data_IF_406026579308
#
_entry.id   IF_406026579308
#
_cell.length_a   1.000
_cell.length_b   1.000
_cell.length_c   1.000
_cell.angle_alpha   90.00
_cell.angle_beta   90.00
_cell.angle_gamma   90.00
#
_symmetry.space_group_name_H-M   'P 1'
#
loop_
_entity.id
_entity.type
_entity.pdbx_description
1 polymer ?
#
# COMPACT_ATOMS: atom_id res chain seq x y z
N UNK A 1 36.07 -7.54 -11.01
CA UNK A 1 35.30 -7.82 -9.80
C UNK A 1 33.73 -8.68 -9.85
N UNK A 2 33.32 -9.57 -10.12
CA UNK A 2 32.10 -9.95 -10.61
C UNK A 2 31.15 -9.53 -9.65
N UNK A 3 29.88 -9.26 -10.02
CA UNK A 3 28.87 -8.88 -9.47
C UNK A 3 28.54 -9.38 -8.06
N UNK A 4 29.25 -10.86 -7.63
CA UNK A 4 28.43 -11.89 -6.66
C UNK A 4 30.12 -11.41 -5.54
N UNK A 5 30.82 -11.08 -5.84
CA UNK A 5 32.24 -10.96 -5.00
C UNK A 5 31.79 -9.60 -4.64
N UNK A 6 31.58 -8.28 -5.34
CA UNK A 6 31.06 -6.88 -5.43
C UNK A 6 29.89 -6.99 -3.45
N UNK A 7 28.99 -8.03 -3.80
CA UNK A 7 27.86 -8.18 -3.21
C UNK A 7 28.46 -9.04 -1.65
N UNK A 8 29.28 -9.22 -1.67
CA UNK A 8 30.25 -10.41 -1.07
C UNK A 8 30.94 -8.93 0.05
N UNK A 9 31.78 -8.25 -1.00
CA UNK A 9 32.23 -7.21 -0.04
C UNK A 9 31.89 -6.10 0.47
N UNK A 10 30.17 -6.39 -0.01
CA UNK A 10 29.25 -5.14 0.68
C UNK A 10 28.68 -5.75 1.89
N UNK A 11 28.41 -7.13 1.45
CA UNK A 11 28.15 -7.57 2.68
C UNK A 11 29.09 -7.83 4.25
N UNK A 12 30.52 -8.09 3.79
CA UNK A 12 31.58 -7.17 4.98
C UNK A 12 31.61 -6.18 5.25
N UNK A 13 30.68 -5.16 5.26
CA UNK A 13 30.80 -3.73 5.61
C UNK A 13 31.80 -2.81 4.53
N UNK A 14 31.95 -3.21 3.22
CA UNK A 14 32.44 -2.03 2.16
C UNK A 14 31.20 -1.57 1.66
N UNK A 15 31.43 -0.49 1.21
CA UNK A 15 30.92 0.59 0.66
C UNK A 15 31.10 0.33 -1.08
N UNK A 16 29.86 0.43 -1.87
CA UNK A 16 30.31 0.20 -3.75
C UNK A 16 28.93 1.26 -4.19
N UNK A 17 29.11 2.31 -4.33
CA UNK A 17 28.04 3.34 -4.47
C UNK A 17 27.92 2.61 -6.27
N UNK A 18 28.81 2.77 -6.66
CA UNK A 18 28.10 2.02 -8.16
C UNK A 18 27.56 1.32 -8.39
N UNK A 19 27.44 0.25 -7.56
CA UNK A 19 26.63 -0.88 -7.49
C UNK A 19 25.07 -0.70 -6.93
N UNK A 20 24.89 0.61 -5.95
CA UNK A 20 23.97 0.77 -5.42
C UNK A 20 23.31 1.63 -6.71
N UNK A 21 23.94 2.06 -7.37
CA UNK A 21 23.14 3.31 -8.60
C UNK A 21 22.89 1.81 -9.69
N UNK A 22 23.36 1.09 -9.71
CA UNK A 22 23.07 -0.19 -10.42
C UNK A 22 21.49 -1.22 -9.81
N UNK A 23 21.18 -0.88 -8.59
CA UNK A 23 20.53 -1.64 -7.92
C UNK A 23 19.56 -0.97 -8.44
N UNK A 24 19.63 0.40 -8.62
CA UNK A 24 18.73 1.63 -8.77
C UNK A 24 18.13 1.58 -9.99
N UNK A 25 19.16 1.21 -11.38
CA UNK A 25 18.86 0.90 -12.44
C UNK A 25 18.34 -0.10 -13.03
N UNK A 26 18.35 -1.34 -12.48
CA UNK A 26 18.12 -2.43 -12.58
C UNK A 26 16.78 -3.13 -12.20
N UNK A 27 16.29 -2.08 -10.89
CA UNK A 27 14.19 -1.92 -10.78
C UNK A 27 13.65 -1.47 -11.85
N UNK A 28 13.93 -0.07 -12.41
CA UNK A 28 13.70 0.46 -13.63
C UNK A 28 13.83 -0.92 -15.21
N UNK A 29 14.92 -1.45 -14.85
CA UNK A 29 14.95 -2.35 -15.93
C UNK A 29 13.74 -3.33 -16.14
N UNK A 30 13.33 -4.14 -14.72
CA UNK A 30 12.50 -4.92 -14.50
C UNK A 30 11.12 -4.72 -14.48
N UNK A 31 10.88 -3.08 -14.27
CA UNK A 31 9.47 -1.93 -14.57
C UNK A 31 9.35 -2.35 -16.03
N UNK A 32 10.23 -1.67 -16.94
CA UNK A 32 10.37 -1.60 -18.59
C UNK A 32 10.19 -3.36 -18.97
N UNK A 33 10.50 -4.01 -18.21
CA UNK A 33 10.57 -5.59 -18.96
C UNK A 33 9.57 -6.20 -18.27
N UNK A 34 8.61 -6.43 -17.36
CA UNK A 34 7.32 -6.96 -16.58
C UNK A 34 6.24 -6.21 -16.92
N UNK A 35 6.42 -4.80 -17.26
CA UNK A 35 5.14 -4.21 -17.28
C UNK A 35 4.98 -3.08 -17.85
N UNK A 36 5.01 -3.32 -19.59
CA UNK A 36 4.94 -2.80 -20.88
C UNK A 36 3.58 -2.69 -21.46
N UNK A 37 3.39 -1.52 -22.08
CA UNK A 37 1.89 -1.07 -23.00
C UNK A 37 1.21 -2.36 -23.10
N UNK A 38 -0.16 -2.98 -22.69
CA UNK A 38 -0.62 -4.18 -23.47
C UNK A 38 -0.52 -5.60 -22.83
N UNK A 39 0.25 -5.37 -21.65
CA UNK A 39 0.58 -6.42 -20.66
C UNK A 39 -0.35 -6.34 -19.61
N UNK A 40 -0.27 -6.87 -18.72
CA UNK A 40 -0.68 -7.30 -17.18
C UNK A 40 0.17 -5.81 -16.10
N UNK A 41 -0.55 -5.88 -15.11
CA UNK A 41 0.38 -5.19 -14.07
C UNK A 41 1.39 -6.24 -13.44
N UNK A 42 3.08 -5.39 -13.43
CA UNK A 42 3.79 -5.79 -12.48
C UNK A 42 3.35 -6.76 -10.98
N UNK A 43 3.87 -7.80 -10.64
CA UNK A 43 3.27 -7.94 -9.35
C UNK A 43 5.29 -8.40 -8.81
N UNK A 44 4.61 -8.73 -7.39
CA UNK A 44 5.88 -9.04 -6.69
C UNK A 44 7.05 -10.52 -7.16
N UNK A 45 6.66 -11.26 -8.42
CA UNK A 45 7.26 -12.54 -9.05
C UNK A 45 6.99 -12.03 -10.13
N UNK A 46 5.98 -11.45 -10.88
CA UNK A 46 5.58 -11.19 -12.45
C UNK A 46 5.89 -12.43 -13.38
N UNK A 47 6.21 -12.36 -14.01
CA UNK A 47 6.69 -13.47 -15.37
C UNK A 47 7.89 -14.49 -14.80
N UNK A 48 8.74 -13.92 -13.49
CA UNK A 48 9.86 -15.01 -13.22
C UNK A 48 9.61 -15.68 -12.14
N UNK A 49 8.69 -16.67 -12.12
CA UNK A 49 8.44 -17.67 -10.97
C UNK A 49 8.39 -19.34 -11.80
N UNK A 50 8.90 -19.90 -10.96
CA UNK A 50 9.05 -21.16 -11.36
C UNK A 50 8.12 -22.55 -10.70
N UNK A 51 7.53 -21.80 -9.69
CA UNK A 51 6.75 -22.86 -8.94
C UNK A 51 4.75 -21.81 -9.20
N UNK A 52 4.11 -22.58 -9.04
CA UNK A 52 2.68 -21.73 -9.08
C UNK A 52 1.59 -22.15 -7.57
N UNK A 53 2.62 -23.15 -6.81
CA UNK A 53 2.19 -23.45 -5.47
C UNK A 53 2.75 -22.78 -4.07
N UNK A 54 4.11 -22.35 -4.22
CA UNK A 54 4.66 -21.16 -3.23
C UNK A 54 4.29 -19.96 -3.74
N UNK A 55 4.85 -19.04 -2.96
CA UNK A 55 4.90 -17.51 -3.34
C UNK A 55 3.64 -16.87 -3.36
N UNK A 56 2.69 -17.36 -2.10
CA UNK A 56 1.10 -16.73 -2.96
C UNK A 56 0.35 -16.71 -4.20
N UNK A 57 1.09 -18.04 -4.82
CA UNK A 57 0.88 -18.41 -5.83
C UNK A 57 0.95 -17.62 -6.82
N UNK A 58 2.10 -16.58 -6.87
CA UNK A 58 2.21 -15.67 -8.20
C UNK A 58 0.92 -14.91 -8.26
N UNK A 59 0.16 -14.45 -7.45
CA UNK A 59 -1.08 -14.01 -7.54
C UNK A 59 -0.95 -12.14 -7.18
N UNK A 60 -1.03 -11.37 -7.56
CA UNK A 60 -1.32 -9.60 -7.66
C UNK A 60 -1.63 -9.78 -5.65
N UNK A 61 -0.76 -9.34 -4.98
CA UNK A 61 -1.13 -8.99 -3.51
C UNK A 61 -1.27 -7.58 -2.98
N UNK A 62 -2.32 -6.65 -2.92
CA UNK A 62 -3.04 -5.55 -3.06
C UNK A 62 -3.02 -4.83 -1.93
N UNK A 63 -2.50 -5.35 -0.96
CA UNK A 63 -2.37 -4.50 0.63
C UNK A 63 -0.81 -4.34 1.02
N UNK A 64 -0.01 -3.94 -0.18
CA UNK A 64 1.23 -3.48 -0.31
C UNK A 64 1.65 -3.65 -1.88
N UNK A 65 2.14 -5.36 -1.72
CA UNK A 65 3.13 -5.82 -2.85
C UNK A 65 2.83 -4.70 -3.87
N UNK A 66 1.35 -5.25 -4.62
CA UNK A 66 1.58 -3.99 -6.04
C UNK A 66 1.93 -2.85 -6.28
N UNK A 67 1.19 -2.27 -5.10
CA UNK A 67 1.38 -0.70 -5.03
C UNK A 67 2.67 -0.47 -5.00
N UNK A 68 3.45 -1.14 -4.19
CA UNK A 68 4.82 -0.98 -3.78
C UNK A 68 5.66 -0.77 -4.93
N UNK A 69 5.92 -1.78 -6.04
CA UNK A 69 6.42 -1.87 -7.24
C UNK A 69 6.32 -1.00 -8.50
N UNK A 70 4.86 0.38 -7.64
CA UNK A 70 4.56 1.19 -8.76
C UNK A 70 5.47 2.47 -8.31
N UNK A 71 5.06 2.29 -6.68
CA UNK A 71 5.63 3.85 -6.18
C UNK A 71 6.83 4.55 -7.05
N UNK A 72 8.07 3.73 -7.52
CA UNK A 72 8.97 4.43 -8.18
C UNK A 72 8.71 4.85 -10.22
N UNK A 73 7.71 4.38 -10.38
CA UNK A 73 7.39 4.72 -12.31
C UNK A 73 7.76 6.33 -12.65
N UNK A 74 6.63 7.21 -11.51
CA UNK A 74 6.92 8.29 -11.96
C UNK A 74 8.21 9.15 -11.74
N UNK A 75 8.42 9.17 -10.79
CA UNK A 75 10.07 9.42 -10.30
C UNK A 75 11.30 8.35 -10.55
N UNK A 76 10.62 7.52 -11.18
CA UNK A 76 12.12 7.19 -12.07
C UNK A 76 11.94 7.08 -13.80
N UNK A 77 10.92 7.87 -13.85
CA UNK A 77 10.76 8.66 -15.34
C UNK A 77 10.15 7.45 -16.39
N UNK A 78 9.58 6.75 -15.70
CA UNK A 78 8.77 5.43 -16.52
C UNK A 78 7.15 5.54 -16.72
N UNK A 79 6.83 6.46 -16.96
CA UNK A 79 5.42 6.92 -16.95
C UNK A 79 4.21 5.87 -17.94
N UNK A 80 5.06 5.24 -19.05
CA UNK A 80 4.77 4.86 -19.64
C UNK A 80 4.19 3.20 -19.30
N UNK A 81 4.43 3.28 -17.96
CA UNK A 81 4.31 1.42 -17.81
C UNK A 81 3.23 1.88 -16.97
N UNK A 82 2.35 3.05 -16.63
CA UNK A 82 1.61 2.78 -15.62
C UNK A 82 0.23 2.75 -16.55
N UNK A 83 0.31 2.50 -18.18
CA UNK A 83 -0.26 1.79 -18.66
C UNK A 83 -1.12 0.66 -18.10
N UNK A 84 0.08 -0.67 -18.00
CA UNK A 84 -0.53 -1.87 -17.42
C UNK A 84 -0.78 -1.67 -16.05
N UNK A 85 -0.65 -0.84 -15.24
CA UNK A 85 -1.79 -0.77 -13.80
C UNK A 85 -2.88 -0.26 -14.41
N UNK A 86 -3.29 0.57 -15.40
CA UNK A 86 -4.33 0.97 -15.91
C UNK A 86 -5.17 -0.16 -16.58
N UNK A 87 -5.10 -0.81 -16.97
CA UNK A 87 -5.51 -1.88 -17.49
C UNK A 87 -5.88 -2.65 -16.64
N UNK A 88 -5.04 -3.34 -15.68
CA UNK A 88 -5.30 -3.71 -14.53
C UNK A 88 -6.40 -3.80 -13.94
N UNK A 89 -6.34 -2.19 -12.93
CA UNK A 89 -7.36 -1.77 -12.51
C UNK A 89 -8.91 -1.73 -13.08
N UNK A 90 -8.91 -1.38 -14.61
CA UNK A 90 -9.96 -1.46 -15.36
C UNK A 90 -10.45 -2.41 -15.60
N UNK A 91 -9.69 -4.00 -15.53
CA UNK A 91 -10.33 -5.07 -15.60
C UNK A 91 -10.51 -5.56 -14.24
N UNK A 92 -9.71 -5.22 -13.11
CA UNK A 92 -9.93 -5.25 -11.70
C UNK A 92 -11.26 -5.08 -10.65
N UNK A 93 -11.74 -3.62 -11.78
CA UNK A 93 -13.24 -3.04 -11.27
C UNK A 93 -14.40 -3.46 -12.22
N UNK A 94 -13.96 -4.49 -13.46
CA UNK A 94 -15.34 -4.69 -13.77
C UNK A 94 -15.86 -6.47 -13.41
N UNK A 95 -14.34 -6.81 -12.68
CA UNK A 95 -14.88 -7.88 -11.61
C UNK A 95 -15.62 -7.97 -10.37
N UNK A 96 -14.64 -6.61 -9.89
CA UNK A 96 -15.17 -6.05 -8.32
C UNK A 96 -16.52 -5.67 -8.25
N UNK A 97 -17.35 -5.17 -9.52
CA UNK A 97 -18.54 -4.67 -9.11
C UNK A 97 -19.31 -6.07 -8.92
N UNK A 98 -19.48 -7.02 -9.21
CA UNK A 98 -19.54 -8.01 -8.72
C UNK A 98 -19.83 -8.76 -7.27
N UNK A 99 -18.41 -8.45 -6.64
CA UNK A 99 -18.31 -8.54 -5.49
C UNK A 99 -18.69 -7.17 -4.33
N UNK A 100 -18.57 -5.96 -4.63
CA UNK A 100 -19.73 -5.33 -4.67
C UNK A 100 -21.21 -5.38 -4.14
N UNK A 101 -21.56 -5.65 -5.16
CA UNK A 101 -23.07 -6.09 -5.14
C UNK A 101 -23.31 -7.50 -4.53
N UNK A 102 -22.25 -8.42 -4.92
CA UNK A 102 -23.53 -9.82 -3.98
C UNK A 102 -22.52 -9.95 -3.15
N UNK A 103 -21.47 -9.87 -2.25
CA UNK A 103 -21.25 -9.44 -1.01
C UNK A 103 -21.52 -8.55 -0.33
N UNK A 104 -21.56 -7.57 -0.56
CA UNK A 104 -22.08 -6.29 0.15
C UNK A 104 -22.62 -5.60 0.04
N UNK A 105 -23.51 -5.91 -1.04
CA UNK A 105 -24.93 -4.93 -1.20
C UNK A 105 -24.89 -3.28 -1.68
N UNK A 106 -23.53 -3.23 -1.86
CA UNK A 106 -23.07 -2.04 -2.13
C UNK A 106 -23.06 -2.03 -3.95
N UNK A 107 -22.64 -0.45 -3.85
CA UNK A 107 -22.99 -0.07 -5.57
C UNK A 107 -21.21 0.10 -6.05
N UNK A 108 -20.64 0.44 -7.18
CA UNK A 108 -19.63 0.31 -7.46
C UNK A 108 -18.45 -0.89 -7.54
N UNK A 109 -17.09 -0.74 -7.29
CA UNK A 109 -16.92 -1.80 -6.94
C UNK A 109 -15.86 -1.95 -6.20
N UNK A 110 -15.37 -3.17 -5.83
CA UNK A 110 -14.27 -3.14 -4.77
C UNK A 110 -13.27 -4.54 -5.14
N UNK A 111 -12.07 -4.75 -4.47
CA UNK A 111 -11.37 -5.56 -4.55
C UNK A 111 -10.93 -6.14 -2.74
N UNK A 112 -10.09 -7.42 -2.34
CA UNK A 112 -9.47 -7.31 -1.05
C UNK A 112 -7.95 -7.68 -1.15
N UNK A 113 -7.65 -8.26 -0.27
CA UNK A 113 -6.36 -8.67 -0.30
C UNK A 113 -5.36 -8.94 -1.41
N UNK A 114 -6.11 -9.90 -2.41
CA UNK A 114 -5.31 -10.40 -3.96
C UNK A 114 -6.13 -10.11 -5.08
N UNK A 115 -5.72 -10.54 -6.31
CA UNK A 115 -6.20 -11.16 -7.69
C UNK A 115 -5.38 -11.73 -7.89
N UNK A 116 -5.79 -12.61 -9.32
CA UNK A 116 -5.12 -13.62 -10.10
C UNK A 116 -5.44 -13.16 -11.24
N UNK A 117 -5.33 -13.96 -12.29
CA UNK A 117 -5.68 -13.47 -14.09
C UNK A 117 -6.76 -13.69 -14.14
N UNK A 118 -7.68 -14.01 -13.67
CA UNK A 118 -9.00 -14.19 -13.89
C UNK A 118 -9.60 -12.79 -12.77
N UNK A 119 -8.97 -12.22 -12.66
CA UNK A 119 -9.39 -10.87 -11.51
C UNK A 119 -10.33 -11.19 -10.35
N UNK A 120 -10.07 -12.53 -9.64
CA UNK A 120 -10.77 -12.77 -8.27
C UNK A 120 -10.81 -11.17 -7.59
N UNK A 121 -11.93 -10.49 -7.00
CA UNK A 121 -11.90 -9.75 -6.17
C UNK A 121 -12.64 -10.08 -4.71
N UNK A 122 -12.92 -11.12 -4.71
CA UNK A 122 -13.15 -11.58 -2.99
C UNK A 122 -12.01 -12.11 -2.06
N UNK A 123 -12.46 -11.80 -0.87
CA UNK A 123 -11.68 -12.24 0.26
C UNK A 123 -10.77 -13.74 -0.04
N UNK A 124 -9.77 -13.91 -0.30
CA UNK A 124 -8.94 -15.35 -0.06
C UNK A 124 -8.53 -15.58 1.16
N UNK A 125 -7.81 -16.92 0.88
CA UNK A 125 -6.96 -17.23 2.13
C UNK A 125 -7.22 -17.59 3.04
N UNK A 126 -8.78 -17.75 3.63
CA UNK A 126 -9.45 -18.14 4.52
C UNK A 126 -9.08 -17.44 5.60
N UNK A 127 -8.49 -16.25 6.03
CA UNK A 127 -8.21 -15.77 7.55
C UNK A 127 -8.38 -14.67 7.13
N UNK A 128 -9.20 -13.82 7.72
CA UNK A 128 -9.31 -12.61 8.35
C UNK A 128 -9.00 -11.23 8.38
N UNK A 129 -7.51 -11.29 8.78
CA UNK A 129 -6.35 -11.02 9.15
C UNK A 129 -5.99 -10.43 8.21
N UNK A 130 -6.17 -10.87 7.05
CA UNK A 130 -5.67 -10.57 5.84
C UNK A 130 -5.99 -10.37 4.27
N UNK A 131 -7.56 -11.76 4.62
CA UNK A 131 -8.36 -11.56 3.48
C UNK A 131 -9.35 -10.42 3.35
N UNK A 132 -9.37 -9.84 4.55
CA UNK A 132 -11.13 -9.08 4.69
C UNK A 132 -9.46 -7.24 4.67
N UNK A 133 -9.83 -6.86 3.41
CA UNK A 133 -9.21 -5.64 2.85
C UNK A 133 -10.32 -5.21 1.63
N UNK A 134 -11.47 -4.58 1.66
CA UNK A 134 -11.91 -4.33 0.86
C UNK A 134 -11.62 -2.73 0.09
N UNK A 135 -10.22 -2.14 0.95
CA UNK A 135 -9.88 -1.02 0.52
C UNK A 135 -9.23 -0.90 -0.64
N UNK A 136 -8.79 -2.11 -0.86
CA UNK A 136 -7.44 -2.57 -1.94
C UNK A 136 -7.72 -1.70 -3.06
N UNK A 137 -8.96 -1.69 -3.47
CA UNK A 137 -9.12 -0.72 -5.14
C UNK A 137 -8.96 0.67 -4.67
N UNK A 138 -9.51 1.07 -3.77
CA UNK A 138 -9.34 2.54 -3.40
C UNK A 138 -7.68 2.94 -3.30
N UNK A 139 -6.97 1.86 -2.87
CA UNK A 139 -5.95 2.49 -2.30
C UNK A 139 -5.11 2.82 -4.21
N UNK A 140 -5.61 1.59 -5.30
CA UNK A 140 -5.05 1.51 -6.13
C UNK A 140 -5.09 2.70 -7.44
N UNK A 141 -6.33 3.29 -6.54
CA UNK A 141 -6.97 4.58 -7.69
C UNK A 141 -5.84 5.55 -6.98
N UNK A 142 -5.48 5.53 -6.44
CA UNK A 142 -4.29 6.43 -5.70
C UNK A 142 -3.62 6.93 -6.39
N UNK A 143 -2.45 5.57 -7.19
CA UNK A 143 -1.37 4.91 -7.83
C UNK A 143 -2.21 6.04 -9.13
N UNK A 144 -2.93 5.73 -9.87
CA UNK A 144 -3.56 6.12 -10.84
C UNK A 144 -3.61 7.86 -10.76
N UNK A 145 -4.58 8.41 -9.78
CA UNK A 145 -4.10 9.88 -9.48
C UNK A 145 -2.89 10.13 -9.43
N UNK A 146 -2.05 9.59 -8.68
CA UNK A 146 -0.68 9.95 -9.01
C UNK A 146 -0.09 10.33 -9.88
N UNK A 147 -0.16 9.58 -11.11
CA UNK A 147 0.34 9.79 -12.41
C UNK A 147 -0.30 10.73 -13.06
N UNK A 148 -1.75 11.39 -13.04
CA UNK A 148 -2.18 12.33 -13.01
C UNK A 148 -1.85 13.66 -12.38
N UNK A 149 -1.35 13.38 -11.24
CA UNK A 149 -0.27 14.77 -10.86
C UNK A 149 0.65 14.87 -11.21
N UNK A 150 1.59 13.86 -11.97
CA UNK A 150 3.25 13.45 -12.37
C UNK A 150 2.60 14.54 -13.76
N UNK A 151 1.83 13.72 -14.54
CA UNK A 151 1.55 14.49 -15.71
C UNK A 151 -0.02 15.08 -16.64
N UNK A 152 -0.64 16.24 -16.02
CA UNK A 152 -1.83 16.65 -15.73
C UNK A 152 -2.53 16.79 -17.22
N UNK A 153 -2.65 15.16 -17.60
CA UNK A 153 -3.57 15.02 -19.26
C UNK A 153 -5.16 15.06 -18.89
N UNK A 154 -5.98 15.74 -19.45
CA UNK A 154 -7.33 15.83 -19.06
C UNK A 154 -7.77 14.32 -19.74
N UNK A 155 -7.35 14.09 -20.86
CA UNK A 155 -8.32 12.70 -21.29
C UNK A 155 -7.76 11.57 -20.61
N UNK A 156 -6.38 11.53 -19.79
CA UNK A 156 -6.08 10.93 -18.87
C UNK A 156 -7.31 10.56 -17.63
N UNK A 157 -7.47 11.58 -17.30
CA UNK A 157 -7.94 11.59 -16.18
C UNK A 157 -9.68 11.43 -16.21
N UNK A 158 -9.94 12.00 -17.35
CA UNK A 158 -11.24 11.55 -17.87
C UNK A 158 -11.09 10.16 -18.30
N UNK A 159 -10.18 9.08 -18.80
CA UNK A 159 -10.43 7.52 -18.81
C UNK A 159 -10.42 6.45 -16.96
N UNK A 160 -9.65 7.46 -16.20
CA UNK A 160 -9.45 7.25 -15.23
C UNK A 160 -10.63 7.48 -14.06
N UNK A 161 -11.58 8.25 -14.63
CA UNK A 161 -12.64 9.10 -13.75
C UNK A 161 -13.70 8.12 -13.47
N UNK A 162 -14.50 7.43 -14.21
CA UNK A 162 -15.14 6.26 -14.17
C UNK A 162 -14.87 5.35 -13.04
N UNK A 163 -13.96 4.79 -13.20
CA UNK A 163 -12.75 4.00 -12.10
C UNK A 163 -13.03 4.57 -10.52
N UNK A 164 -12.62 5.81 -10.49
CA UNK A 164 -12.58 6.70 -9.39
C UNK A 164 -14.24 6.75 -8.74
N UNK A 165 -14.74 7.09 -9.71
CA UNK A 165 -16.44 6.76 -8.95
C UNK A 165 -16.73 6.08 -9.00
N UNK A 166 -16.72 4.71 -9.20
CA UNK A 166 -17.19 3.22 -8.88
C UNK A 166 -15.98 3.48 -7.15
N UNK A 167 -14.91 3.23 -7.25
CA UNK A 167 -14.19 2.96 -5.70
C UNK A 167 -15.40 4.08 -4.60
N UNK A 168 -15.75 5.52 -4.79
CA UNK A 168 -16.70 6.27 -4.34
C UNK A 168 -17.74 6.02 -3.98
N UNK A 169 -18.21 5.48 -5.06
CA UNK A 169 -19.83 4.37 -4.94
C UNK A 169 -20.20 3.76 -4.24
N UNK A 170 -19.18 2.74 -4.00
CA UNK A 170 -18.66 1.28 -2.71
C UNK A 170 -18.40 1.99 -1.72
N UNK A 171 -17.69 3.10 -1.08
CA UNK A 171 -17.10 3.93 -0.47
C UNK A 171 -18.31 4.36 0.34
N UNK A 172 -19.52 4.89 -0.29
CA UNK A 172 -20.19 5.81 0.70
C UNK A 172 -21.48 4.51 1.07
N UNK A 173 -21.49 3.39 0.43
CA UNK A 173 -22.62 2.28 0.59
C UNK A 173 -21.92 1.33 1.69
N UNK A 174 -20.30 1.68 1.98
CA UNK A 174 -19.76 0.61 2.45
C UNK A 174 -19.73 1.01 3.67
N UNK A 175 -19.54 2.28 4.06
CA UNK A 175 -19.08 3.07 5.33
C UNK A 175 -20.74 3.09 6.09
N UNK A 176 -19.90 2.56 7.37
CA UNK A 176 -21.09 2.34 8.40
C UNK A 176 -21.39 3.70 9.37
N UNK A 177 -22.21 4.19 10.39
CA UNK A 177 -21.95 5.09 11.36
C UNK A 177 -21.85 4.13 12.09
N UNK A 178 -20.83 4.54 13.35
CA UNK A 178 -20.15 3.51 14.74
C UNK A 178 -21.28 4.64 15.53
N UNK A 179 -22.36 3.61 16.52
CA UNK A 179 -23.37 4.54 17.53
C UNK A 179 -22.91 4.82 18.78
N UNK A 180 -21.81 4.76 18.52
CA UNK A 180 -20.67 5.23 19.87
C UNK A 180 -20.16 6.87 19.63
N UNK A 181 -19.41 6.62 18.64
CA UNK A 181 -18.74 7.73 18.45
C UNK A 181 -19.40 8.46 17.34
N UNK A 182 -19.87 8.22 15.93
CA UNK A 182 -20.57 9.33 15.50
C UNK A 182 -20.05 9.01 13.84
N UNK A 183 -18.68 8.75 14.18
CA UNK A 183 -17.79 8.57 13.08
C UNK A 183 -18.36 7.47 11.75
N UNK A 184 -18.20 8.01 10.21
CA UNK A 184 -18.16 6.61 9.53
C UNK A 184 -17.04 5.98 9.33
N UNK A 185 -17.30 4.69 9.64
CA UNK A 185 -15.94 3.82 9.70
C UNK A 185 -16.57 2.36 8.56
N UNK A 186 -15.53 1.79 8.19
CA UNK A 186 -15.32 0.97 7.65
C UNK A 186 -15.84 -0.51 8.88
N UNK A 187 -17.02 -1.31 8.48
CA UNK A 187 -16.75 -2.56 9.23
C UNK A 187 -17.44 -3.92 8.26
N UNK A 188 -17.20 -4.93 8.26
CA UNK A 188 -15.65 -5.62 9.39
C UNK A 188 -14.40 -4.45 8.84
N UNK A 189 -13.34 -4.40 9.84
CA UNK A 189 -11.94 -3.78 8.93
C UNK A 189 -10.73 -4.51 9.73
N UNK A 190 -10.19 -4.43 9.14
CA UNK A 190 -8.53 -4.70 9.92
C UNK A 190 -7.48 -3.81 9.86
N UNK A 191 -6.43 -4.24 10.41
CA UNK A 191 -4.89 -3.33 9.62
C UNK A 191 -4.06 -4.45 8.99
N UNK A 192 -4.08 -4.87 7.85
CA UNK A 192 -3.53 -5.85 7.11
C UNK A 192 -1.83 -6.05 7.99
N UNK A 193 -1.07 -7.08 8.38
CA UNK A 193 -1.88 -7.94 8.40
C UNK A 193 -1.64 -8.67 10.36
N UNK A 194 -2.06 -7.34 11.02
CA UNK A 194 -1.30 -7.32 12.62
C UNK A 194 -2.54 -7.73 13.33
N UNK A 195 -2.65 -8.00 14.34
CA UNK A 195 -3.41 -8.32 15.18
C UNK A 195 -3.19 -7.51 16.45
N UNK A 196 -4.67 -7.50 17.54
CA UNK A 196 -4.44 -6.42 18.53
C UNK A 196 -5.02 -7.43 19.96
N UNK A 197 -4.69 -7.24 21.35
CA UNK A 197 -5.12 -8.20 21.81
C UNK A 197 -6.65 -7.23 22.52
N UNK A 198 -7.70 -8.10 22.79
CA UNK A 198 -8.82 -7.64 23.39
C UNK A 198 -9.10 -7.78 24.84
N UNK A 199 -9.92 -7.15 25.31
CA UNK A 199 -10.06 -6.92 26.87
C UNK A 199 -9.54 -8.06 27.55
N UNK A 200 -9.70 -8.86 27.08
CA UNK A 200 -9.82 -10.84 27.98
C UNK A 200 -8.00 -11.13 27.30
N UNK A 201 -6.92 -10.40 26.67
CA UNK A 201 -5.80 -10.51 26.05
C UNK A 201 -5.55 -11.54 25.22
N UNK A 202 -6.84 -12.12 24.18
CA UNK A 202 -6.54 -12.28 23.32
C UNK A 202 -6.49 -12.23 22.12
N UNK A 203 -5.72 -12.38 20.85
CA UNK A 203 -5.29 -11.82 19.85
C UNK A 203 -6.79 -12.08 18.80
N UNK A 204 -6.80 -10.47 18.38
CA UNK A 204 -8.28 -10.33 17.72
C UNK A 204 -7.01 -9.56 16.48
N UNK A 205 -7.70 -9.86 14.94
CA UNK A 205 -7.76 -9.10 13.93
C UNK A 205 -8.74 -8.08 13.13
N UNK A 206 -9.79 -8.18 13.42
CA UNK A 206 -11.20 -7.81 13.46
C UNK A 206 -11.52 -7.01 14.20
N UNK A 207 -12.11 -5.64 13.64
CA UNK A 207 -12.47 -4.54 13.93
C UNK A 207 -13.25 -3.34 13.53
N UNK A 208 -13.71 -2.73 13.51
CA UNK A 208 -13.94 -1.57 12.48
C UNK A 208 -13.07 0.00 12.54
N UNK A 209 -13.01 0.37 11.27
CA UNK A 209 -12.57 1.78 10.74
C UNK A 209 -10.73 1.85 11.35
N UNK A 210 -9.70 1.01 10.85
CA UNK A 210 -8.64 0.46 11.08
C UNK A 210 -7.94 2.41 10.55
N UNK A 211 -6.77 2.90 10.99
CA UNK A 211 -6.52 3.56 10.63
C UNK A 211 -5.93 3.98 9.09
N UNK A 212 -5.43 2.68 8.76
CA UNK A 212 -5.05 2.10 7.59
C UNK A 212 -6.24 2.39 6.39
N UNK A 213 -7.47 2.12 6.31
CA UNK A 213 -8.73 1.96 5.73
C UNK A 213 -9.09 3.60 5.82
N UNK A 214 -9.18 4.41 6.74
CA UNK A 214 -9.81 5.71 6.89
C UNK A 214 -8.44 6.61 6.21
N UNK A 215 -7.41 6.51 6.08
CA UNK A 215 -6.55 6.89 5.54
C UNK A 215 -6.55 6.79 3.87
N UNK A 216 -6.74 5.51 3.35
CA UNK A 216 -7.22 5.28 2.15
C UNK A 216 -8.30 6.28 1.67
N UNK A 217 -9.67 5.90 2.47
CA UNK A 217 -10.80 6.94 1.82
C UNK A 217 -10.86 8.12 2.36
N UNK A 218 -9.85 9.06 2.83
CA UNK A 218 -9.62 10.01 3.13
C UNK A 218 -9.03 10.40 1.46
N UNK A 219 -7.97 10.18 0.98
CA UNK A 219 -7.61 10.41 0.04
C UNK A 219 -8.26 10.01 -1.36
N UNK A 220 -8.94 8.82 -1.34
CA UNK A 220 -10.19 8.44 -2.42
C UNK A 220 -11.16 9.72 -2.56
N UNK A 221 -11.84 9.95 -1.41
CA UNK A 221 -12.51 11.04 -1.52
C UNK A 221 -11.91 12.76 -1.86
N UNK A 222 -10.55 13.20 -1.62
CA UNK A 222 -9.91 14.30 -1.69
C UNK A 222 -9.80 14.35 -3.13
N UNK A 223 -9.52 13.58 -4.25
CA UNK A 223 -9.30 13.18 -5.36
C UNK A 223 -10.55 12.83 -6.01
N UNK A 224 -11.45 12.02 -5.37
CA UNK A 224 -12.29 12.32 -6.54
C UNK A 224 -13.78 13.88 -6.21
N UNK A 225 -13.36 14.68 -5.24
CA UNK A 225 -14.03 15.82 -5.12
C UNK A 225 -13.54 16.84 -6.23
N UNK A 226 -12.28 16.91 -6.09
CA UNK A 226 -10.94 17.07 -7.05
C UNK A 226 -11.11 17.37 -8.75
N UNK A 227 -11.02 16.21 -9.20
CA UNK A 227 -11.37 15.54 -10.62
C UNK A 227 -12.88 16.04 -10.84
N UNK A 228 -13.67 15.36 -10.19
CA UNK A 228 -15.12 16.12 -9.88
C UNK A 228 -15.01 17.42 -10.52
N UNK A 229 -14.69 18.35 -9.82
CA UNK A 229 -14.45 19.56 -10.45
C UNK A 229 -13.41 20.18 -11.19
N UNK A 230 -12.72 19.33 -11.50
CA UNK A 230 -12.14 19.64 -12.95
C UNK A 230 -12.51 19.48 -14.27
N UNK A 231 -13.45 18.20 -14.22
CA UNK A 231 -14.08 17.38 -15.16
C UNK A 231 -15.67 18.34 -15.08
N UNK A 232 -15.80 18.79 -14.41
CA UNK A 232 -17.48 19.61 -14.22
C UNK A 232 -18.44 19.01 -14.09
N UNK A 233 -18.26 17.87 -13.63
CA UNK A 233 -19.56 16.20 -13.47
C UNK A 233 -19.46 16.41 -12.03
N UNK A 234 -20.82 15.02 -11.74
CA UNK A 234 -20.98 14.52 -10.37
C UNK A 234 -21.03 15.94 -9.15
N UNK A 235 -21.58 17.06 -9.52
CA UNK A 235 -21.52 17.69 -8.46
C UNK A 235 -22.67 17.03 -6.91
N UNK A 236 -23.67 16.87 -7.25
CA UNK A 236 -24.51 16.02 -6.03
C UNK A 236 -23.25 15.06 -5.03
N UNK A 237 -23.25 14.49 -6.24
CA UNK A 237 -22.13 13.41 -5.10
C UNK A 237 -20.69 13.75 -4.24
N UNK A 238 -19.77 15.06 -5.46
CA UNK A 238 -18.78 15.46 -4.53
C UNK A 238 -19.16 16.08 -3.61
N UNK A 239 -20.86 16.88 -3.66
CA UNK A 239 -21.02 17.32 -2.36
C UNK A 239 -21.08 16.18 -1.15
N UNK A 240 -21.60 15.37 -1.24
CA UNK A 240 -21.84 14.30 -0.42
C UNK A 240 -20.38 13.83 0.35
N UNK A 241 -19.46 13.78 -0.70
CA UNK A 241 -18.00 13.19 -0.75
C UNK A 241 -17.24 14.36 0.70
N UNK A 242 -17.31 15.41 0.32
CA UNK A 242 -17.23 16.71 0.93
C UNK A 242 -18.19 16.27 2.54
N UNK A 243 -19.12 16.00 2.68
CA UNK A 243 -19.58 15.84 4.02
C UNK A 243 -19.01 14.40 4.48
N UNK A 244 -19.07 13.38 3.78
CA UNK A 244 -18.34 12.32 4.22
C UNK A 244 -17.48 12.24 4.94
N UNK A 245 -16.59 13.58 4.04
CA UNK A 245 -14.99 13.56 4.41
C UNK A 245 -14.58 14.06 6.10
N UNK A 246 -16.11 15.29 6.14
CA UNK A 246 -15.86 15.40 7.77
C UNK A 246 -16.19 14.71 8.95
N UNK A 247 -16.90 13.55 8.18
CA UNK A 247 -17.48 12.28 8.81
C UNK A 247 -16.85 10.87 9.46
N UNK A 248 -15.50 11.67 8.61
CA UNK A 248 -14.12 10.03 8.76
C UNK A 248 -13.68 10.26 10.53
N UNK A 249 -12.79 9.11 11.12
CA UNK A 249 -12.37 9.06 12.12
C UNK A 249 -10.91 10.19 11.92
N UNK A 250 -10.57 10.94 12.49
CA UNK A 250 -9.24 11.87 12.32
C UNK A 250 -7.71 10.85 13.14
N UNK A 251 -6.91 10.83 12.14
CA UNK A 251 -5.75 10.38 12.79
C UNK A 251 -5.47 10.81 14.86
N UNK A 252 -4.86 10.18 15.33
CA UNK A 252 -4.71 9.72 17.07
C UNK A 252 -3.84 8.97 17.13
N UNK A 253 -3.03 9.95 18.45
CA UNK A 253 -1.67 9.45 19.19
C UNK A 253 -2.16 8.64 20.17
N UNK A 254 -1.31 7.51 20.43
CA UNK A 254 -1.84 6.60 21.14
C UNK A 254 -1.13 6.93 22.49
N UNK A 255 -1.27 5.94 23.94
CA UNK A 255 -1.22 6.33 24.94
C UNK A 255 0.73 5.79 25.06
N UNK A 256 1.09 5.50 23.95
CA UNK A 256 2.86 5.31 24.03
C UNK A 256 3.16 6.22 22.88
N UNK A 257 2.92 7.16 22.64
CA UNK A 257 3.20 8.55 21.90
C UNK A 257 3.02 8.00 20.41
N UNK A 258 2.35 7.12 19.83
CA UNK A 258 2.21 6.15 18.89
C UNK A 258 1.38 6.85 17.92
N UNK A 259 1.24 6.61 16.64
CA UNK A 259 0.01 6.76 15.77
C UNK A 259 -0.79 5.84 15.79
N UNK A 260 -2.03 5.79 16.33
CA UNK A 260 -3.01 4.88 16.37
C UNK A 260 -2.59 3.72 15.04
N UNK A 261 -2.99 2.47 15.10
CA UNK A 261 -3.29 1.89 14.15
C UNK A 261 -4.45 1.19 14.36
N UNK A 262 -5.37 0.99 15.25
CA UNK A 262 -6.90 0.59 15.12
C UNK A 262 -7.62 2.07 16.04
N UNK A 263 -8.70 1.90 15.91
CA UNK A 263 -9.89 2.79 16.16
C UNK A 263 -9.53 3.25 17.91
N UNK A 264 -9.25 1.64 18.37
CA UNK A 264 -8.88 2.57 19.62
C UNK A 264 -7.66 1.83 19.92
N UNK A 265 -7.27 2.36 20.97
CA UNK A 265 -5.86 2.28 21.93
C UNK A 265 -5.80 1.00 21.96
N UNK A 266 -6.09 -0.04 21.18
CA UNK A 266 -5.54 -1.38 21.94
C UNK A 266 -3.83 -1.67 21.68
N UNK A 267 -3.79 -2.77 22.30
CA UNK A 267 -2.28 -2.98 22.79
C UNK A 267 -1.93 -4.21 21.34
N UNK A 268 -0.92 -4.39 21.03
CA UNK A 268 -0.43 -4.90 19.78
C UNK A 268 0.13 -6.20 20.46
N UNK A 269 -0.08 -7.39 19.74
CA UNK A 269 -0.19 -8.88 19.74
C UNK A 269 1.26 -8.54 19.35
N UNK A 270 1.76 -8.21 18.22
CA UNK A 270 3.32 -8.12 17.28
C UNK A 270 3.96 -6.55 17.99
N UNK A 271 4.55 -5.67 18.60
CA UNK A 271 4.81 -4.67 18.54
C UNK A 271 6.13 -4.19 16.90
N UNK A 272 6.72 -5.68 16.86
CA UNK A 272 7.54 -5.30 15.86
C UNK A 272 7.04 -5.84 14.22
N UNK A 273 5.93 -5.98 14.31
CA UNK A 273 4.79 -6.45 12.98
C UNK A 273 5.78 -5.81 11.68
N UNK A 274 5.84 -6.63 10.61
CA UNK A 274 6.53 -6.62 9.49
C UNK A 274 5.73 -5.17 8.56
N UNK A 275 4.31 -5.09 9.05
CA UNK A 275 3.28 -4.01 8.18
C UNK A 275 3.17 -2.94 8.87
N UNK A 276 3.28 -2.02 8.59
CA UNK A 276 3.07 -0.76 8.97
C UNK A 276 1.87 0.51 8.38
N UNK A 277 0.52 -0.56 8.19
CA UNK A 277 0.05 0.32 7.00
C UNK A 277 -0.94 1.36 7.99
N UNK A 278 -0.83 1.77 8.82
CA UNK A 278 -1.97 3.09 9.71
C UNK A 278 -0.80 4.14 9.38
N UNK A 279 0.85 3.85 8.96
CA UNK A 279 1.30 5.01 8.48
C UNK A 279 1.37 5.30 7.18
N UNK A 280 0.14 5.05 5.84
CA UNK A 280 -0.29 5.20 4.92
C UNK A 280 0.06 6.64 4.79
N UNK A 281 -0.73 7.47 5.50
CA UNK A 281 -0.99 9.02 5.36
C UNK A 281 0.60 9.76 5.56
N UNK A 282 1.12 8.94 6.36
CA UNK A 282 3.04 9.83 5.91
C UNK A 282 3.23 9.28 4.60
N UNK A 283 3.29 7.87 3.87
CA UNK A 283 3.69 7.55 2.79
C UNK A 283 3.20 6.64 2.35
N UNK A 284 2.43 6.41 1.03
CA UNK A 284 3.04 7.32 -0.06
C UNK A 284 1.97 8.66 0.16
N UNK A 285 0.92 8.32 0.80
CA UNK A 285 0.32 9.84 0.95
C UNK A 285 0.92 10.89 1.62
N UNK A 286 0.73 12.30 1.86
CA UNK A 286 0.93 13.29 2.30
C UNK A 286 0.17 13.82 3.63
N UNK A 287 -1.04 13.18 3.67
CA UNK A 287 -1.81 14.13 4.62
C UNK A 287 -0.87 13.73 6.08
N UNK A 288 -0.29 13.05 6.22
CA UNK A 288 0.72 13.71 7.21
C UNK A 288 2.70 14.11 7.12
N UNK A 289 2.73 14.96 7.17
CA UNK A 289 4.74 15.33 6.94
C UNK A 289 4.63 16.13 8.17
N UNK A 290 6.27 16.37 8.64
CA UNK A 290 7.20 17.24 9.57
C UNK A 290 6.53 19.06 9.21
N UNK A 291 6.02 19.24 7.68
CA UNK A 291 5.74 20.21 7.86
C UNK A 291 4.15 20.62 7.78
N UNK A 292 3.39 19.79 7.76
CA UNK A 292 1.93 20.27 8.04
C UNK A 292 1.37 19.83 8.84
N UNK A 293 2.04 18.63 9.56
CA UNK A 293 1.58 17.51 10.79
C UNK A 293 2.94 17.29 11.47
N UNK A 294 3.23 18.55 12.44
CA UNK A 294 4.70 18.04 13.08
C UNK A 294 4.90 16.34 14.18
N UNK A 295 3.46 17.14 14.72
CA UNK A 295 2.99 16.58 15.88
C UNK A 295 2.55 14.99 15.76
N UNK A 296 1.92 14.44 14.43
CA UNK A 296 1.62 13.49 13.87
C UNK A 296 3.04 12.74 13.71
N UNK A 297 3.48 13.17 12.82
CA UNK A 297 5.03 13.32 12.34
C UNK A 297 5.42 12.59 13.17
N UNK A 298 5.41 12.95 14.76
CA UNK A 298 6.29 12.02 15.89
C UNK A 298 6.00 11.16 15.95
N UNK A 299 4.54 11.00 15.86
CA UNK A 299 3.66 9.71 16.63
C UNK A 299 4.30 8.62 15.25
N UNK A 300 4.31 8.66 14.15
CA UNK A 300 4.97 8.18 13.30
C UNK A 300 6.31 7.31 13.25
N UNK A 301 6.96 8.63 13.81
CA UNK A 301 8.82 7.91 14.17
C UNK A 301 8.52 7.16 15.49
N UNK A 302 7.90 7.87 16.35
CA UNK A 302 7.00 6.43 17.65
C UNK A 302 7.07 4.86 17.25
N UNK A 303 6.07 5.15 15.78
CA UNK A 303 5.87 3.68 15.20
C UNK A 303 6.93 3.21 14.68
N UNK A 304 7.57 3.79 14.20
CA UNK A 304 8.79 2.95 13.94
C UNK A 304 9.56 2.93 14.84
N UNK A 305 10.15 3.65 15.64
CA UNK A 305 10.96 3.38 16.87
C UNK A 305 10.49 2.00 17.46
N UNK A 306 9.31 1.90 17.75
CA UNK A 306 8.85 0.48 18.24
C UNK A 306 8.91 -0.72 17.12
N UNK A 307 8.13 -0.40 16.21
CA UNK A 307 8.99 -1.86 14.87
C UNK A 307 9.99 -2.25 15.07
N UNK A 308 11.14 -1.54 15.47
CA UNK A 308 12.18 -1.80 14.98
C UNK A 308 12.72 -1.74 13.65
N UNK A 309 14.00 -2.15 13.35
CA UNK A 309 14.63 -1.94 12.17
C UNK A 309 15.12 -3.42 11.39
N UNK A 310 13.79 -4.24 11.76
CA UNK A 310 14.22 -5.58 11.38
C UNK A 310 14.31 -5.39 10.13
N UNK A 311 15.15 -6.20 8.81
CA UNK A 311 15.41 -6.32 7.75
C UNK A 311 14.52 -7.43 7.10
N UNK A 312 13.10 -7.18 6.25
CA UNK A 312 12.51 -8.36 5.95
C UNK A 312 11.83 -7.38 4.48
N UNK A 313 12.64 -7.30 3.34
CA UNK A 313 12.09 -6.85 1.91
C UNK A 313 11.36 -5.86 1.53
N UNK A 314 10.18 -6.00 1.52
CA UNK A 314 9.32 -4.60 0.88
C UNK A 314 8.76 -3.87 2.42
N UNK A 315 8.98 -4.31 3.81
CA UNK A 315 8.82 -3.35 4.97
C UNK A 315 9.83 -2.60 4.82
N UNK A 316 11.29 -3.12 4.79
CA UNK A 316 12.65 -1.87 4.65
C UNK A 316 12.55 -1.18 3.71
N UNK A 317 12.29 -1.96 1.96
CA UNK A 317 11.73 -0.43 1.58
C UNK A 317 10.79 0.62 1.58
N UNK A 318 9.46 -0.01 2.17
CA UNK A 318 8.72 1.02 2.71
C UNK A 318 9.36 2.37 3.92
N UNK A 319 10.48 1.68 4.95
CA UNK A 319 11.38 2.78 5.43
C UNK A 319 11.69 3.30 4.89
N UNK A 320 12.43 2.93 4.21
CA UNK A 320 13.37 4.08 3.26
C UNK A 320 12.66 5.15 2.60
N UNK A 321 10.86 5.16 2.17
CA UNK A 321 10.52 6.41 2.00
C UNK A 321 10.43 6.77 2.82
N UNK A 322 9.93 6.14 4.29
CA UNK A 322 9.66 7.18 5.28
C UNK A 322 10.69 8.02 5.71
N UNK A 323 11.83 7.70 5.96
CA UNK A 323 13.17 8.15 6.24
C UNK A 323 13.44 9.17 5.43
N UNK A 324 13.10 9.12 4.26
CA UNK A 324 13.37 10.06 3.16
C UNK A 324 12.26 11.20 3.11
N UNK A 325 11.22 10.88 3.44
CA UNK A 325 10.10 11.79 3.54
C UNK A 325 10.20 12.80 5.31
N UNK A 326 11.04 12.27 5.84
CA UNK A 326 11.52 12.93 6.76
C UNK A 326 12.99 13.37 7.15
N UNK A 327 13.49 13.64 6.14
CA UNK A 327 14.35 13.95 5.89
C UNK A 327 16.06 13.48 7.00
N UNK A 328 15.80 12.07 7.11
CA UNK A 328 16.60 11.13 7.87
C UNK A 328 17.27 10.16 6.70
N UNK A 329 18.53 11.07 6.13
CA UNK A 329 19.20 10.55 5.18
C UNK A 329 20.10 9.60 5.18
N UNK A 330 20.84 9.74 6.99
CA UNK A 330 21.54 8.32 7.06
C UNK A 330 20.55 7.33 7.60
N UNK A 331 19.08 7.47 8.05
CA UNK A 331 18.60 6.23 8.52
C UNK A 331 18.08 5.65 6.84
N UNK A 332 17.71 6.60 6.25
CA UNK A 332 17.33 6.26 4.64
C UNK A 332 18.32 4.92 4.28
N UNK A 333 19.64 5.61 4.30
CA UNK A 333 21.13 4.92 2.91
C UNK A 333 21.18 3.49 4.47
N UNK A 334 21.14 3.67 5.46
CA UNK A 334 21.04 2.49 6.78
C UNK A 334 20.40 1.46 5.95
N UNK A 335 18.51 1.67 5.85
CA UNK A 335 17.81 0.43 5.23
C UNK A 335 18.31 0.06 3.41
N UNK A 336 18.47 0.90 3.00
CA UNK A 336 18.95 0.72 1.44
C UNK A 336 20.45 -0.18 1.48
N UNK A 337 21.54 -0.04 2.59
CA UNK A 337 22.38 -0.79 2.52
C UNK A 337 22.24 -1.87 3.05
N UNK A 338 21.42 -2.30 4.15
CA UNK A 338 21.48 -3.27 4.48
C UNK A 338 20.72 -3.83 3.50
N UNK A 339 19.31 -3.44 3.03
CA UNK A 339 18.58 -4.60 2.09
C UNK A 339 19.60 -4.94 0.82
N UNK A 340 20.50 -3.76 0.56
CA UNK A 340 21.42 -4.62 -0.41
C UNK A 340 22.17 -5.43 -0.15
N UNK A 341 22.61 -5.36 1.19
CA UNK A 341 23.94 -6.47 1.82
C UNK A 341 22.90 -7.87 2.26
N UNK A 342 21.79 -7.70 2.86
CA UNK A 342 20.91 -9.07 3.65
C UNK A 342 19.82 -9.42 2.15
N UNK A 343 19.47 -8.70 1.44
CA UNK A 343 18.19 -8.71 0.73
C UNK A 343 18.26 -8.72 -1.20
N UNK A 344 19.98 -9.91 -1.19
CA UNK A 344 20.68 -9.74 -2.07
C UNK A 344 19.62 -9.92 -3.34
N UNK A 345 19.86 -9.25 -5.29
CA UNK A 345 19.63 -10.40 -6.12
C UNK A 345 20.53 -11.02 -6.41
N UNK A 346 20.98 -11.98 -5.65
CA UNK A 346 21.67 -13.28 -5.50
C UNK A 346 22.03 -14.07 -4.39
N UNK A 347 21.20 -14.34 -3.54
CA UNK A 347 20.49 -14.89 -2.18
C UNK A 347 21.20 -16.03 -1.97
N UNK A 348 22.03 -16.33 -1.03
CA UNK A 348 22.75 -17.81 -0.64
C UNK A 348 21.26 -18.22 -0.09
N UNK A 349 21.84 -19.23 -0.05
CA UNK A 349 20.88 -20.65 0.92
C UNK A 349 19.99 -19.93 2.35
N UNK A 350 21.40 -19.13 2.73
CA UNK A 350 20.86 -18.97 3.99
C UNK A 350 20.40 -18.04 4.32
N UNK A 351 20.03 -16.80 3.04
CA UNK A 351 19.30 -15.47 3.07
C UNK A 351 18.00 -15.63 3.08
N UNK A 352 17.17 -16.77 2.93
CA UNK A 352 15.85 -17.22 2.79
C UNK A 352 15.88 -17.41 4.94
N UNK A 353 16.55 -17.19 5.81
CA UNK A 353 16.41 -17.67 6.94
C UNK A 353 16.28 -16.41 7.68
N UNK A 354 17.21 -15.52 6.85
CA UNK A 354 17.30 -14.14 7.17
C UNK A 354 16.53 -12.90 7.14
N UNK A 355 15.98 -13.16 5.70
CA UNK A 355 14.97 -12.07 4.50
C UNK A 355 13.55 -12.80 4.38
N UNK A 356 12.90 -12.80 5.05
CA UNK A 356 11.58 -13.94 4.75
C UNK A 356 11.03 -13.46 3.52
N UNK A 357 11.23 -12.55 2.95
CA UNK A 357 11.16 -11.34 1.62
C UNK A 357 11.90 -12.77 0.27
N UNK A 358 12.47 -13.60 0.89
CA UNK A 358 13.35 -14.23 -0.48
C UNK A 358 13.27 -16.32 0.03
N UNK A 359 11.82 -16.42 0.06
CA UNK A 359 11.78 -18.29 -0.15
C UNK A 359 11.54 -17.58 -1.38
N UNK A 360 12.09 -18.19 -2.50
CA UNK A 360 13.60 -18.40 -2.88
C UNK A 360 13.70 -18.23 -4.35
N UNK A 361 14.65 -18.35 -4.82
CA UNK A 361 15.13 -17.88 -6.34
C UNK A 361 13.87 -17.69 -7.57
#
# INVERSE_FOLDING_TARGET
MLQTQRIDAIRNGELDHAYEARYFQYARYLMLAGAREKTLAFNNHNMWLNDLTGRWNGRWTLNINLQECYWPVESANLPKVNESLVFFVEQLAQAGARTAKELFGCRGWCSNLGADIWFNTAPTDGNPRWSVFPVSGMWLMQQLYDHYLYDPDPEYLRRIYPLLKGAVEFCHDFLVKDPVSGYMVTCPSASPENDFLDEKGNGVSISFGSSGDNQIIRRLLRNFIEASSILQTDAAMSQRSEELLGQLPPHRIGSFGQLQEWFYDFKETEVTHRHIMHLWAAYPDDDITIRKTPELADAVKMVMKRRGDANMGWSSAWRINFHARFEEPEKSYWFLHNMVADVSGWPRPDDSRITPSFEGN
#
